data_IF_555683835543
#
_entry.id   IF_555683835543
#
_cell.length_a   1.000
_cell.length_b   1.000
_cell.length_c   1.000
_cell.angle_alpha   90.00
_cell.angle_beta   90.00
_cell.angle_gamma   90.00
#
_symmetry.space_group_name_H-M   'P 1'
#
loop_
_entity.id
_entity.type
_entity.pdbx_description
1 polymer ?
#
# COMPACT_ATOMS: atom_id res chain seq x y z
N UNK A 1 23.24 4.53 6.71
CA UNK A 1 21.97 3.78 6.25
C UNK A 1 20.45 4.04 6.71
N UNK A 2 19.55 3.49 6.16
CA UNK A 2 18.18 3.44 6.46
C UNK A 2 18.16 2.13 6.24
N UNK A 3 17.57 1.19 7.06
CA UNK A 3 17.12 -0.02 6.93
C UNK A 3 15.52 -0.35 6.42
N UNK A 4 15.51 -1.03 5.45
CA UNK A 4 14.44 -1.30 4.47
C UNK A 4 13.49 -2.43 5.04
N UNK A 5 12.04 -2.23 5.44
CA UNK A 5 10.99 -2.79 5.47
C UNK A 5 9.99 -3.16 4.64
N UNK A 6 9.58 -4.43 4.23
CA UNK A 6 8.82 -4.98 2.93
C UNK A 6 7.47 -5.20 4.23
N UNK A 7 6.16 -4.62 3.73
CA UNK A 7 5.13 -5.30 4.32
C UNK A 7 4.23 -5.51 2.92
N UNK A 8 3.99 -6.99 3.04
CA UNK A 8 2.81 -7.52 2.20
C UNK A 8 1.43 -7.20 3.13
N UNK A 9 0.17 -6.96 2.45
CA UNK A 9 -0.99 -7.23 2.87
C UNK A 9 -1.71 -7.82 1.70
N UNK A 10 -2.32 -8.59 1.61
CA UNK A 10 -3.72 -9.67 1.25
C UNK A 10 -5.00 -8.79 1.46
N UNK A 11 -5.15 -8.04 0.41
CA UNK A 11 -7.11 -7.55 0.36
C UNK A 11 -7.96 -8.61 -0.12
N UNK A 12 -9.07 -8.47 0.04
CA UNK A 12 -10.53 -9.06 -0.49
C UNK A 12 -11.86 -8.28 0.27
N UNK A 13 -11.89 -7.16 -0.36
CA UNK A 13 -13.40 -6.42 0.08
C UNK A 13 -12.95 -5.69 1.21
N UNK A 14 -12.22 -5.03 1.44
CA UNK A 14 -11.51 -4.37 2.21
C UNK A 14 -11.76 -2.67 2.26
N UNK A 15 -12.95 -2.23 1.49
CA UNK A 15 -13.27 -0.42 1.29
C UNK A 15 -12.96 0.32 2.41
N UNK A 16 -13.48 -0.38 3.62
CA UNK A 16 -13.52 0.42 4.64
C UNK A 16 -12.01 0.28 5.62
N UNK A 17 -11.00 -0.32 5.36
CA UNK A 17 -9.84 -0.86 5.79
C UNK A 17 -8.87 -0.32 5.15
N UNK A 18 -8.74 -0.44 4.09
CA UNK A 18 -7.40 0.08 3.20
C UNK A 18 -7.03 1.74 3.54
N UNK A 19 -7.34 2.38 3.94
CA UNK A 19 -6.95 3.32 3.96
C UNK A 19 -6.92 3.37 5.42
N UNK A 20 -7.59 3.14 6.66
CA UNK A 20 -6.81 2.75 7.90
C UNK A 20 -5.73 2.44 7.97
N UNK A 21 -5.37 0.91 7.47
CA UNK A 21 -4.01 0.31 7.60
C UNK A 21 -3.15 1.04 7.07
N UNK A 22 -3.04 1.75 6.01
CA UNK A 22 -2.07 2.19 5.32
C UNK A 22 -1.48 3.67 6.55
N UNK A 23 -2.46 4.22 7.05
CA UNK A 23 -2.32 5.39 7.68
C UNK A 23 -2.06 5.29 9.32
N UNK A 24 -2.11 3.96 9.46
CA UNK A 24 -1.31 3.13 10.94
C UNK A 24 -0.14 2.50 10.88
N UNK A 25 0.12 2.68 9.90
CA UNK A 25 1.52 1.98 9.35
C UNK A 25 2.45 2.96 8.91
N UNK A 26 1.78 4.14 8.40
CA UNK A 26 2.84 5.43 8.37
C UNK A 26 2.97 6.42 9.70
N UNK A 27 2.47 6.23 10.66
CA UNK A 27 2.47 6.28 11.79
C UNK A 27 3.21 5.80 12.56
N UNK A 28 3.22 4.69 12.91
CA UNK A 28 4.04 3.43 13.22
C UNK A 28 5.72 3.93 12.49
N UNK A 29 5.39 4.18 11.11
CA UNK A 29 7.33 4.75 10.77
C UNK A 29 7.43 5.97 10.82
N UNK A 30 6.63 6.82 10.76
CA UNK A 30 7.08 8.31 11.09
C UNK A 30 7.70 8.07 12.71
N UNK A 31 7.11 7.76 13.73
CA UNK A 31 7.82 7.26 15.29
C UNK A 31 9.34 6.19 14.80
N UNK A 32 9.72 5.84 13.95
CA UNK A 32 11.06 5.16 13.85
C UNK A 32 12.20 5.60 12.89
N UNK A 33 13.33 6.15 13.63
CA UNK A 33 14.49 6.73 13.07
C UNK A 33 14.98 5.51 12.15
N UNK A 34 15.72 5.55 11.46
CA UNK A 34 16.70 4.88 10.82
C UNK A 34 15.70 3.51 10.32
N UNK A 35 14.74 4.02 9.42
CA UNK A 35 13.74 2.89 9.11
C UNK A 35 13.23 3.54 7.64
N UNK A 36 13.21 2.42 6.34
CA UNK A 36 12.33 3.17 5.25
C UNK A 36 11.29 1.94 4.96
N UNK A 37 9.73 2.23 4.71
CA UNK A 37 9.62 1.40 4.02
C UNK A 37 8.85 1.10 2.89
N UNK A 38 8.03 -0.01 2.78
CA UNK A 38 7.23 -0.37 1.49
C UNK A 38 6.45 -1.26 1.87
N UNK A 39 4.81 -0.84 1.35
CA UNK A 39 3.50 -1.44 1.58
C UNK A 39 3.40 -1.91 0.05
N UNK A 40 2.90 -3.15 0.50
CA UNK A 40 2.41 -3.84 -0.60
C UNK A 40 0.88 -4.40 -0.68
N UNK A 41 -0.21 -4.09 -1.60
CA UNK A 41 -1.27 -4.43 -1.39
C UNK A 41 -1.32 -5.78 -2.40
N UNK A 42 -1.66 -6.51 -1.83
CA UNK A 42 -2.04 -7.29 -3.11
C UNK A 42 -3.84 -7.94 -3.36
N UNK A 43 -4.69 -7.26 -4.08
CA UNK A 43 -5.64 -7.51 -4.20
C UNK A 43 -6.47 -8.76 -4.68
N UNK A 44 -7.27 -9.72 -4.25
CA UNK A 44 -7.52 -11.16 -4.56
C UNK A 44 -8.76 -10.87 -5.14
N UNK A 45 -9.42 -9.89 -6.46
CA UNK A 45 -10.36 -10.34 -6.94
C UNK A 45 -11.67 -9.36 -6.06
N UNK A 46 -11.37 -8.02 -5.77
CA UNK A 46 -12.70 -7.33 -5.15
C UNK A 46 -13.40 -7.18 -5.74
N UNK A 47 -14.60 -6.78 -4.96
CA UNK A 47 -16.06 -6.71 -6.14
C UNK A 47 -16.56 -5.14 -5.84
N UNK A 48 -15.94 -4.74 -4.35
CA UNK A 48 -16.24 -3.41 -4.31
C UNK A 48 -15.06 -2.94 -4.45
N UNK A 49 -14.76 -1.22 -3.80
CA UNK A 49 -14.41 -0.21 -4.39
C UNK A 49 -12.48 -0.03 -3.60
N UNK A 50 -12.06 -1.22 -2.97
CA UNK A 50 -10.99 -1.81 -2.57
C UNK A 50 -9.99 -1.47 -3.19
N UNK A 51 -10.17 -1.66 -4.69
CA UNK A 51 -8.79 -1.51 -5.75
C UNK A 51 -9.32 -0.17 -6.15
N UNK A 52 -10.18 0.41 -6.46
CA UNK A 52 -10.22 2.19 -6.85
C UNK A 52 -9.00 3.13 -5.63
N UNK A 53 -9.67 2.70 -4.63
CA UNK A 53 -9.13 3.19 -3.39
C UNK A 53 -8.15 3.14 -3.27
N UNK A 54 -7.18 1.54 -3.53
CA UNK A 54 -6.03 1.27 -3.51
C UNK A 54 -4.75 2.21 -4.61
N UNK A 55 -5.71 2.06 -5.44
CA UNK A 55 -5.14 2.99 -6.69
C UNK A 55 -5.37 4.68 -6.67
N UNK A 56 -6.17 5.39 -5.46
CA UNK A 56 -6.15 6.12 -5.50
C UNK A 56 -5.15 6.61 -3.97
N UNK A 57 -5.08 6.07 -3.35
CA UNK A 57 -3.75 5.88 -2.53
C UNK A 57 -2.33 6.04 -3.15
N UNK A 58 -2.49 5.23 -3.87
CA UNK A 58 -0.86 4.96 -5.02
C UNK A 58 -0.67 6.36 -5.77
N UNK A 59 -1.64 7.11 -5.69
CA UNK A 59 -1.62 8.25 -6.37
C UNK A 59 -1.55 9.38 -5.72
N UNK A 60 -2.04 9.55 -4.73
CA UNK A 60 -2.16 10.14 -3.35
C UNK A 60 -0.95 10.49 -2.78
N UNK A 61 0.19 9.83 -3.01
CA UNK A 61 1.34 9.79 -2.61
C UNK A 61 2.49 10.38 -2.92
N UNK A 62 3.41 11.89 -3.32
CA UNK A 62 3.94 12.47 -3.73
C UNK A 62 5.45 12.27 -3.18
N UNK A 63 5.67 11.25 -2.31
CA UNK A 63 6.95 10.81 -1.70
C UNK A 63 7.54 9.84 -2.47
N UNK A 64 7.81 9.98 -3.91
CA UNK A 64 8.75 10.06 -4.68
C UNK A 64 10.74 10.02 -4.06
N UNK A 65 11.08 9.37 -3.32
CA UNK A 65 12.34 8.67 -3.06
C UNK A 65 12.39 7.37 -2.50
N UNK A 66 12.05 6.25 -3.31
CA UNK A 66 12.69 4.92 -2.94
C UNK A 66 11.57 4.24 -1.96
N UNK A 67 10.93 5.11 -1.09
CA UNK A 67 10.15 3.90 -0.08
C UNK A 67 8.68 4.23 0.20
N UNK A 68 7.80 4.40 -0.72
CA UNK A 68 6.77 3.90 -1.04
C UNK A 68 6.37 3.33 -2.35
N UNK A 69 6.45 2.28 -2.65
CA UNK A 69 5.60 1.22 -3.85
C UNK A 69 4.41 0.60 -3.46
N UNK A 70 3.12 1.36 -4.02
CA UNK A 70 2.11 0.29 -3.59
C UNK A 70 2.10 -0.02 -5.47
N UNK A 71 2.45 -1.48 -5.34
CA UNK A 71 2.18 -2.37 -6.02
C UNK A 71 0.75 -3.20 -5.96
N UNK A 72 0.02 -2.56 -6.78
CA UNK A 72 -1.64 -3.46 -7.35
C UNK A 72 -1.15 -4.88 -8.10
N UNK A 73 -1.04 -5.73 -7.48
CA UNK A 73 -1.24 -7.36 -8.40
C UNK A 73 -2.94 -7.96 -8.56
N UNK A 74 -3.59 -7.68 -9.46
CA UNK A 74 -4.72 -8.11 -9.37
C UNK A 74 -4.18 -9.75 -10.63
N UNK A 75 -5.13 -9.99 -10.07
CA UNK A 75 -5.67 -11.76 -11.10
C UNK A 75 -5.64 -11.06 -12.19
N UNK A 76 -6.31 -9.92 -12.47
CA UNK A 76 -6.30 -9.74 -14.08
C UNK A 76 -5.45 -9.50 -14.95
N UNK A 77 -5.00 -10.21 -15.71
CA UNK A 77 -3.71 -10.45 -16.42
C UNK A 77 -3.78 -8.82 -17.28
N UNK A 78 -4.53 -8.15 -17.52
CA UNK A 78 -4.49 -7.09 -18.23
C UNK A 78 -4.60 -6.00 -17.59
N UNK A 79 -3.59 -5.08 -16.44
CA UNK A 79 -3.26 -4.52 -15.42
C UNK A 79 -2.17 -3.76 -15.73
N UNK A 80 -1.61 -3.14 -17.05
CA UNK A 80 -0.26 -2.80 -16.80
C UNK A 80 -0.46 -1.11 -17.25
#
# INVERSE_FOLDING_TARGET
MFKRIGIVTPCYNEEANVRNLRSAVLEVFNSLSGYAYEHIFIDNASQDKTVSILRTIAHEDPRVPDYLKLTHLTSDRNAV
#
